data_IF_359899423390
#
_entry.id   IF_359899423390
#
_cell.length_a   1.000
_cell.length_b   1.000
_cell.length_c   1.000
_cell.angle_alpha   90.00
_cell.angle_beta   90.00
_cell.angle_gamma   90.00
#
_symmetry.space_group_name_H-M   'P 1'
#
loop_
_entity.id
_entity.type
_entity.pdbx_description
1 polymer ?
#
# COMPACT_ATOMS: atom_id res chain seq x y z
N UNK A 1 -0.08 -21.33 2.43
CA UNK A 1 1.01 -21.10 1.44
C UNK A 1 1.30 -20.23 0.85
N UNK A 2 0.32 -18.72 0.76
CA UNK A 2 0.90 -17.87 0.06
C UNK A 2 1.23 -16.57 0.88
N UNK A 3 0.75 -16.66 2.04
CA UNK A 3 1.07 -15.63 3.08
C UNK A 3 3.09 -15.81 3.73
N UNK A 4 2.97 -16.73 3.31
CA UNK A 4 5.01 -16.77 3.61
C UNK A 4 5.67 -15.92 2.65
N UNK A 5 5.38 -16.02 1.54
CA UNK A 5 6.16 -15.85 0.16
C UNK A 5 6.28 -14.00 1.03
N UNK A 6 4.91 -12.89 0.83
CA UNK A 6 4.70 -12.30 1.05
C UNK A 6 6.00 -11.07 2.05
N UNK A 7 5.40 -11.68 2.94
CA UNK A 7 6.38 -11.11 4.22
C UNK A 7 7.89 -11.63 3.45
N UNK A 8 8.57 -12.34 2.76
CA UNK A 8 9.66 -12.15 2.41
C UNK A 8 10.50 -11.28 1.64
N UNK A 9 8.96 -10.78 1.06
CA UNK A 9 9.10 -9.37 -0.07
C UNK A 9 9.63 -8.48 0.58
N UNK A 10 9.08 -8.01 1.75
CA UNK A 10 9.33 -6.87 2.55
C UNK A 10 10.53 -6.73 3.43
N UNK A 11 10.87 -7.79 3.72
CA UNK A 11 12.39 -8.46 4.57
C UNK A 11 13.49 -7.86 3.45
N UNK A 12 13.53 -8.57 2.16
CA UNK A 12 14.50 -8.43 0.95
C UNK A 12 14.67 -7.56 0.29
N UNK A 13 13.91 -6.19 0.50
CA UNK A 13 13.84 -5.38 -0.35
C UNK A 13 13.87 -4.04 0.04
N UNK A 14 13.89 -3.33 1.57
CA UNK A 14 14.05 -2.74 1.91
C UNK A 14 12.99 -1.79 2.18
N UNK A 15 11.87 -1.80 1.26
CA UNK A 15 10.91 -0.48 0.82
C UNK A 15 10.61 0.51 1.49
N UNK A 16 10.91 0.64 2.95
CA UNK A 16 11.15 1.75 3.62
C UNK A 16 12.56 2.93 3.53
N UNK A 17 13.30 1.90 2.53
CA UNK A 17 14.66 3.04 1.82
C UNK A 17 13.94 3.93 0.53
N UNK A 18 12.88 3.48 0.22
CA UNK A 18 12.39 3.99 -1.15
C UNK A 18 11.91 5.76 -1.14
N UNK A 19 12.00 6.47 -1.44
CA UNK A 19 11.61 7.27 -1.65
C UNK A 19 10.36 7.48 -2.52
N UNK A 20 9.73 6.79 -2.90
CA UNK A 20 8.52 6.90 -3.29
C UNK A 20 8.11 5.79 -2.35
N UNK A 21 6.28 6.18 -2.61
CA UNK A 21 5.37 5.36 -1.41
C UNK A 21 5.05 4.13 -2.34
N UNK A 22 5.25 3.06 -1.46
CA UNK A 22 4.75 1.99 -1.86
C UNK A 22 3.49 1.09 -1.42
N UNK A 23 2.69 0.78 -1.98
CA UNK A 23 1.75 -0.09 -1.33
C UNK A 23 1.28 -1.27 -2.25
N UNK A 24 1.34 -2.74 -1.32
CA UNK A 24 1.10 -3.80 -1.47
C UNK A 24 -0.54 -4.26 -1.39
N UNK A 25 -0.77 -4.73 -2.58
CA UNK A 25 -2.72 -5.17 -2.42
C UNK A 25 -2.63 -6.80 -2.63
N UNK A 26 -3.59 -7.13 -2.07
CA UNK A 26 -4.15 -8.57 -2.19
C UNK A 26 -5.23 -8.55 -3.56
N UNK A 27 -5.48 -9.58 -3.59
CA UNK A 27 -6.36 -9.75 -5.31
C UNK A 27 -7.65 -9.34 -4.98
N UNK A 28 -7.96 -8.65 -3.58
CA UNK A 28 -9.36 -8.26 -3.47
C UNK A 28 -9.15 -6.68 -3.16
N UNK A 29 -8.00 -6.10 -3.54
CA UNK A 29 -7.43 -4.81 -3.65
C UNK A 29 -7.67 -4.23 -1.72
N UNK A 30 -7.39 -4.97 -0.82
CA UNK A 30 -7.09 -4.84 0.72
C UNK A 30 -5.40 -4.49 0.80
N UNK A 31 -5.23 -3.56 1.44
CA UNK A 31 -3.75 -3.36 1.82
C UNK A 31 -3.00 -4.26 2.47
N UNK A 32 -2.64 -4.93 2.15
CA UNK A 32 -0.96 -6.16 2.62
C UNK A 32 0.22 -5.33 3.54
N UNK A 33 0.61 -4.53 2.52
CA UNK A 33 1.61 -3.40 3.32
C UNK A 33 1.57 -2.33 2.93
N UNK A 34 2.14 -1.18 3.53
CA UNK A 34 2.66 0.02 2.87
C UNK A 34 4.27 0.42 3.59
N UNK A 35 4.85 1.11 2.78
CA UNK A 35 6.27 1.43 3.07
C UNK A 35 5.97 2.63 3.88
N UNK A 36 6.88 3.29 4.50
CA UNK A 36 7.09 4.77 5.21
C UNK A 36 7.07 5.85 4.28
N UNK A 37 7.49 5.96 3.41
CA UNK A 37 7.18 6.83 2.11
C UNK A 37 5.48 6.93 1.90
N UNK A 38 4.61 5.43 2.08
CA UNK A 38 3.37 5.82 1.61
C UNK A 38 2.65 6.40 2.96
N UNK A 39 3.30 5.89 3.62
CA UNK A 39 1.99 6.61 5.12
C UNK A 39 2.40 8.10 5.09
N UNK A 40 3.66 8.51 4.83
CA UNK A 40 3.67 9.80 4.89
C UNK A 40 3.31 10.69 3.75
N UNK A 41 3.20 10.07 2.56
CA UNK A 41 2.37 10.79 1.38
C UNK A 41 0.51 10.98 1.73
N UNK A 42 -0.06 9.55 2.46
CA UNK A 42 -1.14 9.47 2.27
C UNK A 42 -1.82 9.62 4.03
N UNK A 43 -1.03 10.42 4.68
CA UNK A 43 -1.06 10.54 5.85
C UNK A 43 -1.69 9.80 6.88
N UNK A 44 -1.47 8.77 6.95
CA UNK A 44 -2.25 7.37 7.36
C UNK A 44 -0.89 6.62 7.72
N UNK A 45 -1.33 5.87 9.00
CA UNK A 45 -0.17 4.55 9.93
C UNK A 45 -0.53 3.43 9.03
N UNK A 46 0.22 2.85 8.42
CA UNK A 46 0.20 1.37 8.27
C UNK A 46 -0.36 0.29 8.89
N UNK A 47 -0.53 0.54 10.23
CA UNK A 47 -1.33 -0.18 11.44
C UNK A 47 -2.58 -0.50 11.23
N UNK A 48 -2.65 0.54 10.80
CA UNK A 48 -4.58 1.45 10.68
C UNK A 48 -5.42 0.80 9.11
N UNK A 49 -4.29 0.94 8.03
CA UNK A 49 -4.49 0.84 6.95
C UNK A 49 -4.37 -0.76 6.44
N UNK A 50 -4.16 -1.69 7.34
CA UNK A 50 -3.49 -3.14 6.67
C UNK A 50 -4.86 -3.63 6.96
N UNK A 51 -5.49 -4.09 6.22
CA UNK A 51 -6.42 -5.15 5.69
C UNK A 51 -7.53 -4.03 5.16
N UNK A 52 -7.67 -2.91 5.22
CA UNK A 52 -8.76 -1.81 4.89
C UNK A 52 -8.42 -1.93 3.46
N UNK A 53 -9.93 -1.66 2.66
CA UNK A 53 -9.37 -1.58 1.10
C UNK A 53 -8.72 -0.19 0.35
N UNK A 54 -8.28 -0.45 -0.56
CA UNK A 54 -7.62 0.32 -0.44
C UNK A 54 -8.37 2.30 -1.08
N UNK A 55 -9.27 1.76 -1.51
CA UNK A 55 -10.46 2.72 -1.67
C UNK A 55 -10.92 3.60 -0.72
N UNK A 56 -10.63 3.43 0.49
CA UNK A 56 -10.78 4.11 1.74
C UNK A 56 -9.62 5.16 1.85
N UNK A 57 -8.40 4.88 1.28
CA UNK A 57 -7.35 5.71 1.34
C UNK A 57 -7.08 6.66 0.41
N UNK A 58 -8.10 6.25 -0.50
CA UNK A 58 -7.97 7.40 -1.62
C UNK A 58 -8.83 8.43 -1.92
N UNK A 59 -8.48 9.65 -2.00
CA UNK A 59 -9.62 10.77 -2.29
C UNK A 59 -9.32 10.61 -3.78
N UNK A 60 -10.94 10.56 -3.89
CA UNK A 60 -11.18 10.38 -5.78
C UNK A 60 -11.02 11.60 -6.08
N UNK A 61 -10.75 13.26 -5.61
CA UNK A 61 -10.39 14.00 -5.94
C UNK A 61 -9.18 14.31 -6.75
N UNK A 62 -8.63 13.31 -5.90
CA UNK A 62 -7.06 13.10 -7.02
C UNK A 62 -6.66 12.97 -8.32
N UNK A 63 -6.42 13.87 -9.10
CA UNK A 63 -5.72 13.88 -10.44
C UNK A 63 -5.48 12.40 -10.74
N UNK A 64 -4.98 11.55 -10.24
CA UNK A 64 -4.50 10.13 -10.24
C UNK A 64 -5.59 9.16 -10.24
N UNK A 65 -6.50 9.30 -9.38
CA UNK A 65 -7.72 8.85 -9.32
C UNK A 65 -8.44 7.45 -10.53
N UNK A 66 -8.45 8.46 -11.52
CA UNK A 66 -9.15 7.96 -12.58
C UNK A 66 -8.22 6.20 -13.18
N UNK A 67 -6.61 6.94 -13.01
CA UNK A 67 -5.93 5.84 -13.75
C UNK A 67 -5.87 4.38 -12.86
N UNK A 68 -6.67 4.24 -11.72
CA UNK A 68 -6.83 3.24 -10.93
C UNK A 68 -7.86 2.43 -11.76
N UNK A 69 -8.72 2.85 -12.44
CA UNK A 69 -9.98 2.15 -12.65
C UNK A 69 -10.10 1.98 -14.63
N UNK A 70 -8.56 1.95 -14.55
CA UNK A 70 -8.55 1.74 -16.53
C UNK A 70 -8.22 0.35 -16.69
#
# INVERSE_FOLDING_TARGET
MAAESLVELSADYNLDLLATGVILLDAHLHIRELNLSAENLLEVSASRALGSPLEELLDESNEWYPLLHQ
#
